data_IF_997417299104
#
_entry.id   IF_997417299104
#
_cell.length_a   1.000
_cell.length_b   1.000
_cell.length_c   1.000
_cell.angle_alpha   90.00
_cell.angle_beta   90.00
_cell.angle_gamma   90.00
#
_symmetry.space_group_name_H-M   'P 1'
#
loop_
_entity.id
_entity.type
_entity.pdbx_description
1 polymer ?
#
# COMPACT_ATOMS: atom_id res chain seq x y z
N UNK A 1 -15.57 -7.41 0.87
CA UNK A 1 -15.42 -6.95 2.43
C UNK A 1 -13.92 -6.27 1.75
N UNK A 2 -12.76 -5.39 2.31
CA UNK A 2 -11.75 -5.11 1.69
C UNK A 2 -10.56 -5.17 2.54
N UNK A 3 -9.43 -5.24 2.83
CA UNK A 3 -8.85 -5.15 4.27
C UNK A 3 -7.70 -3.80 3.18
N UNK A 4 -7.11 -3.22 4.41
CA UNK A 4 -6.53 -2.12 4.17
C UNK A 4 -5.23 -2.28 5.69
N UNK A 5 -3.88 -2.87 5.48
CA UNK A 5 -2.96 -3.05 6.37
C UNK A 5 -1.60 -1.33 6.02
N UNK A 6 -1.03 -0.99 6.85
CA UNK A 6 0.19 -0.04 6.64
C UNK A 6 0.99 -0.87 7.01
N UNK A 7 2.47 -0.35 6.36
CA UNK A 7 3.56 -0.83 6.25
C UNK A 7 4.93 0.32 6.02
N UNK A 8 6.04 -0.02 6.28
CA UNK A 8 7.28 0.80 6.21
C UNK A 8 8.26 0.05 6.42
N UNK A 9 9.73 0.97 6.11
CA UNK A 9 10.97 0.38 6.34
C UNK A 9 11.00 0.29 7.96
N UNK A 10 10.89 -0.73 8.36
CA UNK A 10 11.25 -0.91 9.86
C UNK A 10 12.37 -1.44 10.77
N UNK A 11 13.27 -1.82 9.25
CA UNK A 11 14.56 -2.56 9.23
C UNK A 11 15.50 -2.35 10.77
N UNK A 12 14.98 -0.95 11.06
CA UNK A 12 16.11 -0.79 12.24
C UNK A 12 15.27 -0.56 13.76
N UNK A 13 14.04 -1.02 13.21
CA UNK A 13 13.28 -1.21 14.83
C UNK A 13 12.74 -1.97 14.91
N UNK A 14 12.76 -3.16 13.98
CA UNK A 14 12.25 -4.59 14.32
C UNK A 14 13.13 -5.48 13.39
N UNK A 15 13.80 -6.11 13.75
CA UNK A 15 15.43 -7.36 13.30
C UNK A 15 14.78 -8.47 13.23
N UNK A 16 13.46 -8.86 13.95
CA UNK A 16 12.46 -10.13 13.61
C UNK A 16 11.99 -10.22 12.38
N UNK A 17 12.17 -9.44 11.55
CA UNK A 17 11.94 -9.49 10.10
C UNK A 17 10.73 -10.06 9.74
N UNK A 18 9.39 -9.10 9.42
CA UNK A 18 8.17 -9.64 9.37
C UNK A 18 7.03 -8.61 8.76
N UNK A 19 7.79 -7.49 8.45
CA UNK A 19 7.24 -6.15 8.25
C UNK A 19 7.16 -6.43 6.55
N UNK A 20 5.84 -5.43 5.92
CA UNK A 20 6.19 -5.25 4.68
C UNK A 20 6.52 -4.07 4.53
N UNK A 21 7.42 -3.65 3.63
CA UNK A 21 8.22 -2.85 2.68
C UNK A 21 7.04 -1.85 1.38
N UNK A 22 6.46 -1.12 2.07
CA UNK A 22 5.90 -0.13 1.18
C UNK A 22 6.36 1.36 1.22
N UNK A 23 6.82 2.13 0.12
CA UNK A 23 7.45 3.17 0.08
C UNK A 23 8.44 3.63 -1.10
N UNK A 24 9.06 4.42 -0.61
CA UNK A 24 9.67 5.02 -2.24
C UNK A 24 10.80 3.83 -2.37
N UNK A 25 10.56 3.19 -3.74
CA UNK A 25 11.93 2.40 -4.11
C UNK A 25 11.24 1.29 -3.88
N UNK A 26 10.35 0.75 -3.19
CA UNK A 26 9.93 -0.43 -2.73
C UNK A 26 9.91 -1.68 -4.13
N UNK A 27 10.61 -2.47 -3.63
CA UNK A 27 10.44 -4.04 -4.43
C UNK A 27 9.00 -4.54 -4.54
N UNK A 28 8.38 -4.24 -4.97
CA UNK A 28 7.00 -4.62 -5.05
C UNK A 28 6.98 -6.36 -4.98
N UNK A 29 7.97 -7.01 -5.74
CA UNK A 29 8.13 -9.04 -5.01
C UNK A 29 8.28 -9.00 -3.93
N UNK A 30 8.95 -8.26 -3.71
CA UNK A 30 9.46 -8.32 -1.87
C UNK A 30 8.31 -8.12 -0.91
N UNK A 31 7.83 -6.65 -0.99
CA UNK A 31 6.56 -6.62 -0.70
C UNK A 31 5.56 -7.15 -1.00
N UNK A 32 5.12 -7.74 -2.06
CA UNK A 32 3.95 -9.23 -2.24
C UNK A 32 4.27 -10.35 -1.60
N UNK A 33 5.40 -11.03 -1.47
CA UNK A 33 5.56 -12.23 -0.89
C UNK A 33 5.10 -11.78 0.93
N UNK A 34 6.10 -10.52 1.46
CA UNK A 34 5.64 -10.30 3.08
C UNK A 34 4.40 -10.36 3.14
N UNK A 35 3.33 -8.97 2.57
CA UNK A 35 1.93 -9.21 2.71
C UNK A 35 1.06 -10.37 2.51
N UNK A 36 1.66 -11.54 1.75
CA UNK A 36 1.23 -12.60 1.51
C UNK A 36 1.52 -14.11 2.79
N UNK A 37 2.65 -13.67 3.09
CA UNK A 37 3.15 -14.31 4.50
C UNK A 37 2.51 -13.81 5.89
N UNK A 38 2.31 -12.57 5.74
CA UNK A 38 1.64 -11.76 6.79
C UNK A 38 -0.16 -12.18 6.48
N UNK A 39 -0.71 -11.90 5.94
CA UNK A 39 -1.78 -12.61 5.39
C UNK A 39 -2.19 -14.12 5.63
N UNK A 40 -0.86 -14.60 5.84
CA UNK A 40 -1.08 -16.25 5.90
C UNK A 40 -1.20 -16.55 7.55
N UNK A 41 -1.20 -15.99 8.44
CA UNK A 41 -0.90 -16.09 9.96
C UNK A 41 -2.41 -16.31 10.00
N UNK A 42 -2.39 -17.45 11.10
CA UNK A 42 -3.86 -17.47 11.63
C UNK A 42 -4.78 -16.91 12.25
N UNK A 43 -4.52 -15.62 12.50
CA UNK A 43 -5.50 -14.52 13.04
C UNK A 43 -5.97 -13.66 11.38
N UNK A 44 -5.80 -14.23 10.47
CA UNK A 44 -5.73 -13.54 8.95
C UNK A 44 -6.37 -14.72 8.04
N UNK A 45 -5.69 -15.77 7.74
CA UNK A 45 -6.35 -16.37 6.58
C UNK A 45 -7.57 -17.00 6.61
N UNK A 46 -8.11 -16.96 7.38
CA UNK A 46 -9.91 -17.18 7.34
C UNK A 46 -10.90 -15.81 6.99
N UNK A 47 -9.83 -14.87 6.21
CA UNK A 47 -10.90 -13.60 5.85
C UNK A 47 -11.34 -13.63 4.79
N UNK A 48 -12.42 -12.93 4.45
CA UNK A 48 -12.96 -12.99 2.82
C UNK A 48 -11.62 -11.88 1.96
N UNK A 49 -11.18 -11.02 2.99
CA UNK A 49 -10.30 -10.25 2.03
C UNK A 49 -9.15 -10.47 1.93
N UNK A 50 -8.49 -11.38 2.43
CA UNK A 50 -7.33 -12.24 2.24
C UNK A 50 -7.59 -13.67 1.34
N UNK A 51 -8.90 -14.23 1.10
CA UNK A 51 -8.91 -15.38 0.42
C UNK A 51 -9.30 -14.90 -0.86
N UNK A 52 -9.89 -13.39 -1.22
CA UNK A 52 -10.33 -12.86 -2.15
C UNK A 52 -8.94 -12.12 -3.02
N UNK A 53 -7.97 -12.11 -2.59
CA UNK A 53 -7.12 -11.57 -3.11
C UNK A 53 -7.51 -9.56 -3.28
N UNK A 54 -8.19 -8.93 -1.85
CA UNK A 54 -8.30 -7.69 -1.62
C UNK A 54 -7.46 -7.56 -0.24
N UNK A 55 -6.14 -8.31 -0.08
CA UNK A 55 -5.36 -7.00 0.88
C UNK A 55 -4.68 -6.00 0.61
N UNK A 56 -4.90 -5.02 1.16
CA UNK A 56 -3.83 -3.58 0.46
C UNK A 56 -2.86 -3.17 1.59
N UNK A 57 -1.76 -2.74 1.29
CA UNK A 57 -0.82 -2.54 1.84
C UNK A 57 -0.52 -1.11 1.86
N UNK A 58 -0.79 0.05 2.28
CA UNK A 58 -0.18 1.40 2.33
C UNK A 58 1.11 2.00 2.72
N UNK A 59 2.15 2.55 2.53
CA UNK A 59 3.12 3.41 3.42
C UNK A 59 2.69 3.93 4.94
N UNK A 60 2.63 3.65 5.68
CA UNK A 60 2.93 4.02 7.00
C UNK A 60 2.99 5.75 6.99
N UNK A 61 3.76 5.98 6.74
CA UNK A 61 3.82 7.56 6.99
C UNK A 61 2.76 8.76 6.35
N UNK A 62 2.17 8.22 5.57
CA UNK A 62 1.09 9.11 5.47
C UNK A 62 0.16 9.45 6.22
N UNK A 63 0.07 8.49 7.70
CA UNK A 63 -0.81 8.79 8.35
C UNK A 63 -0.73 9.98 9.25
N UNK A 64 0.94 10.94 9.31
CA UNK A 64 1.00 12.00 9.54
C UNK A 64 1.81 13.30 8.72
N UNK A 65 1.21 13.08 7.48
CA UNK A 65 1.77 14.03 6.09
C UNK A 65 0.51 14.49 5.55
N UNK A 66 1.10 16.18 4.70
CA UNK A 66 0.40 16.35 3.99
C UNK A 66 -0.07 16.09 2.72
N UNK A 67 0.40 14.77 2.83
CA UNK A 67 -0.22 13.81 1.24
C UNK A 67 -1.15 12.99 1.51
N UNK A 68 -1.83 13.32 2.78
CA UNK A 68 -2.92 12.41 3.34
C UNK A 68 -4.49 12.26 1.95
N UNK A 69 -4.11 13.48 1.15
CA UNK A 69 -5.39 13.38 -0.06
C UNK A 69 -4.73 12.49 -1.06
N UNK A 70 -3.87 12.20 -1.17
CA UNK A 70 -3.27 10.91 -2.09
C UNK A 70 -4.12 9.40 -1.74
N UNK A 71 -3.31 9.44 -0.46
CA UNK A 71 -4.05 7.97 0.18
C UNK A 71 -5.35 8.15 0.23
N UNK A 72 -6.40 9.18 0.66
CA UNK A 72 -7.98 9.00 0.16
C UNK A 72 -7.90 8.69 -1.25
N UNK A 73 -7.45 9.49 -2.10
CA UNK A 73 -7.84 9.19 -3.35
C UNK A 73 -7.45 7.43 -3.80
N UNK A 74 -6.61 6.58 -3.42
CA UNK A 74 -5.98 5.82 -3.66
C UNK A 74 -6.78 4.65 -3.18
N UNK A 75 -7.29 4.83 -1.81
CA UNK A 75 -8.76 4.01 -0.82
C UNK A 75 -10.10 4.30 -1.41
N UNK A 76 -10.29 5.07 -1.92
CA UNK A 76 -11.67 6.04 -2.68
C UNK A 76 -11.55 4.60 -4.25
N UNK A 77 -10.71 4.92 -4.56
CA UNK A 77 -10.73 4.11 -6.46
C UNK A 77 -10.78 2.70 -6.23
N UNK A 78 -9.96 1.93 -4.75
CA UNK A 78 -9.77 0.85 -4.44
C UNK A 78 -11.78 0.27 -4.28
N UNK A 79 -11.80 1.16 -2.86
CA UNK A 79 -13.54 1.11 -2.71
C UNK A 79 -14.50 0.81 -3.85
N UNK A 80 -14.40 2.08 -4.56
CA UNK A 80 -15.35 2.36 -5.39
C UNK A 80 -14.55 2.65 -7.04
N UNK A 81 -14.03 1.43 -7.60
CA UNK A 81 -13.43 1.74 -8.44
C UNK A 81 -14.10 2.36 -10.03
N UNK A 82 -15.37 1.55 -10.28
CA UNK A 82 -16.12 2.16 -11.31
C UNK A 82 -16.80 3.24 -11.01
N UNK A 83 -16.71 4.07 -10.00
CA UNK A 83 -16.76 5.57 -9.38
C UNK A 83 -16.09 6.71 -9.50
N UNK A 84 -14.73 6.12 -9.42
CA UNK A 84 -13.37 6.76 -9.42
C UNK A 84 -12.37 6.01 -10.90
N UNK A 85 -12.87 5.98 -11.63
CA UNK A 85 -12.22 4.99 -12.94
C UNK A 85 -11.27 6.16 -12.88
N UNK A 86 -11.52 7.99 -12.90
CA UNK A 86 -10.64 8.54 -13.34
C UNK A 86 -9.32 9.27 -12.55
N UNK A 87 -9.71 8.92 -11.56
CA UNK A 87 -8.79 9.14 -10.13
C UNK A 87 -7.28 8.47 -10.76
N UNK A 88 -6.60 8.74 -10.64
CA UNK A 88 -4.90 8.08 -10.55
C UNK A 88 -3.97 8.95 -9.57
N UNK A 89 -4.23 8.09 -8.54
CA UNK A 89 -3.09 8.85 -6.84
C UNK A 89 -1.83 8.56 -7.43
N UNK A 90 -1.40 7.57 -8.06
CA UNK A 90 -0.16 7.69 -8.88
C UNK A 90 0.38 9.06 -9.16
N UNK A 91 -0.24 9.33 -10.38
CA UNK A 91 -0.31 10.67 -11.17
C UNK A 91 -0.13 11.80 -10.13
N UNK A 92 -1.19 11.62 -9.22
CA UNK A 92 -1.63 12.77 -8.13
C UNK A 92 -0.09 13.24 -7.37
N UNK A 93 -0.10 11.85 -7.09
CA UNK A 93 1.45 12.23 -5.65
C UNK A 93 2.83 12.62 -7.29
N UNK A 94 2.51 12.17 -8.04
CA UNK A 94 3.85 12.66 -8.90
C UNK A 94 3.58 14.08 -9.14
N UNK A 95 2.97 14.33 -9.83
CA UNK A 95 2.38 16.34 -9.71
C UNK A 95 2.91 16.53 -8.40
N UNK A 96 2.34 16.21 -7.07
CA UNK A 96 2.71 16.65 -5.95
C UNK A 96 4.11 17.20 -5.52
N UNK A 97 5.04 15.82 -6.03
CA UNK A 97 6.18 15.34 -6.28
C UNK A 97 7.15 16.71 -6.94
N UNK A 98 6.82 17.15 -8.01
CA UNK A 98 6.99 17.67 -9.37
C UNK A 98 6.84 19.31 -8.97
N UNK A 99 5.67 19.48 -8.18
CA UNK A 99 5.25 20.85 -7.64
C UNK A 99 5.95 21.41 -6.51
N UNK A 100 6.11 20.58 -5.66
CA UNK A 100 6.26 21.09 -4.11
C UNK A 100 7.45 20.48 -3.22
N UNK A 101 8.06 19.25 -4.16
CA UNK A 101 9.49 18.55 -3.37
C UNK A 101 10.69 18.72 -3.92
N UNK A 102 11.90 18.86 -3.40
CA UNK A 102 13.08 18.82 -4.11
C UNK A 102 13.59 17.48 -4.40
N UNK A 103 12.47 16.76 -3.74
CA UNK A 103 12.72 15.10 -4.28
C UNK A 103 12.03 14.30 -5.55
N UNK A 104 12.18 13.74 -6.19
CA UNK A 104 11.54 12.81 -7.51
C UNK A 104 10.91 12.33 -6.87
N UNK A 105 9.54 11.86 -7.46
CA UNK A 105 8.42 10.47 -7.43
C UNK A 105 9.26 9.37 -6.90
N UNK A 106 8.96 8.31 -6.02
CA UNK A 106 9.67 6.87 -6.32
C UNK A 106 8.77 5.86 -6.16
N UNK A 107 8.17 4.74 -7.20
CA UNK A 107 6.92 4.07 -6.80
C UNK A 107 7.23 3.13 -5.80
N UNK A 108 6.03 2.29 -4.94
CA UNK A 108 5.93 1.58 -4.07
C UNK A 108 5.50 2.08 -2.74
N UNK A 109 4.91 3.09 -2.96
CA UNK A 109 3.52 4.15 -1.99
C UNK A 109 2.77 2.77 -1.40
N UNK A 110 1.77 2.00 -2.05
CA UNK A 110 0.90 0.86 -2.00
C UNK A 110 0.95 -0.01 -2.56
N UNK A 111 0.13 -1.46 -2.30
CA UNK A 111 0.37 -2.14 -3.00
C UNK A 111 -1.19 -3.23 -2.68
N UNK A 112 -1.06 -4.26 -3.92
CA UNK A 112 -2.56 -5.18 -3.61
C UNK A 112 -2.09 -6.20 -3.69
N UNK A 113 -2.29 -7.33 -2.73
CA UNK A 113 -2.68 -8.37 -3.26
C UNK A 113 -3.41 -9.00 -4.37
N UNK A 114 -2.77 -9.61 -5.48
CA UNK A 114 -3.72 -10.73 -6.39
C UNK A 114 -4.68 -11.47 -5.69
N UNK A 115 -5.28 -12.05 -6.40
CA UNK A 115 -6.84 -13.47 -5.81
C UNK A 115 -5.44 -14.49 -6.40
N UNK A 116 -5.29 -15.12 -5.54
CA UNK A 116 -4.74 -16.97 -6.06
C UNK A 116 -5.93 -17.04 -7.12
N UNK A 117 -5.45 -17.29 -8.57
CA UNK A 117 -6.02 -18.49 -9.39
C UNK A 117 -6.20 -19.34 -8.86
#
# INVERSE_FOLDING_TARGET
>A
MYRVVTGANWKNYNTAGGWIYVGPSANISEATQRLTMLMARLAFHTLPAVTNGNAHAIWHQFYDSPYQSVVIQALAKRLHPKLFKDIDPDATFREFHQRFLPIDYQPGYWMTLKPKR
#
